data_IF_449750101092
#
_entry.id   IF_449750101092
#
_cell.length_a   1.000
_cell.length_b   1.000
_cell.length_c   1.000
_cell.angle_alpha   90.00
_cell.angle_beta   90.00
_cell.angle_gamma   90.00
#
_symmetry.space_group_name_H-M   'P 1'
#
loop_
_entity.id
_entity.type
_entity.pdbx_description
1 polymer ?
#
# COMPACT_ATOMS: atom_id res chain seq x y z
N UNK A 1 21.50 1.66 -9.18
CA UNK A 1 20.70 1.81 -7.66
C UNK A 1 19.32 1.04 -8.46
N UNK A 2 19.22 -0.28 -7.98
CA UNK A 2 17.89 -1.00 -8.14
C UNK A 2 16.97 -0.50 -7.17
N UNK A 3 15.88 0.96 -7.95
CA UNK A 3 15.03 1.40 -6.94
C UNK A 3 14.17 0.40 -6.93
N UNK A 4 13.76 0.00 -5.70
CA UNK A 4 12.37 -0.55 -5.31
C UNK A 4 11.63 1.01 -5.29
N UNK A 5 10.40 -0.14 -5.04
CA UNK A 5 9.21 1.46 -4.89
C UNK A 5 9.53 2.12 -3.32
N UNK A 6 9.15 3.23 -2.82
CA UNK A 6 8.94 3.88 -1.75
C UNK A 6 7.79 3.20 -1.31
N UNK A 7 6.96 4.09 -2.23
CA UNK A 7 5.34 3.57 -1.64
C UNK A 7 4.67 2.51 -2.62
N UNK A 8 4.05 1.65 -2.18
CA UNK A 8 2.94 1.18 -2.91
C UNK A 8 1.47 0.99 -2.48
N UNK A 9 0.37 1.15 -3.42
CA UNK A 9 -1.21 0.86 -2.58
C UNK A 9 -1.41 -0.29 -3.65
N UNK A 10 -1.90 -0.86 -2.77
CA UNK A 10 -2.62 -2.56 -3.30
C UNK A 10 -4.01 -2.37 -2.86
N UNK A 11 -4.78 -2.48 -4.32
CA UNK A 11 -6.31 -2.20 -4.71
C UNK A 11 -6.44 -3.18 -5.60
N UNK A 12 -6.05 -4.31 -6.04
CA UNK A 12 -6.32 -5.29 -6.55
C UNK A 12 -6.44 -6.62 -5.81
N UNK A 13 -6.88 -6.74 -4.37
CA UNK A 13 -6.94 -7.73 -3.78
C UNK A 13 -6.42 -8.61 -4.22
N UNK A 14 -5.97 -8.91 -4.97
CA UNK A 14 -4.68 -10.08 -5.78
C UNK A 14 -3.41 -10.89 -4.70
N UNK A 15 -3.71 -12.06 -4.17
CA UNK A 15 -2.27 -12.63 -3.41
C UNK A 15 -1.57 -12.63 -4.01
N UNK A 16 -1.27 -12.47 -5.68
CA UNK A 16 -0.21 -12.88 -6.14
C UNK A 16 0.64 -11.69 -6.61
N UNK A 17 -0.76 -10.44 -6.79
CA UNK A 17 0.11 -8.85 -6.73
C UNK A 17 0.67 -8.34 -5.68
N UNK A 18 0.22 -8.97 -4.53
CA UNK A 18 0.90 -8.23 -3.50
C UNK A 18 2.53 -9.22 -3.56
N UNK A 19 2.11 -10.97 -3.32
CA UNK A 19 3.81 -11.10 -3.45
C UNK A 19 5.08 -10.34 -4.66
N UNK A 20 4.38 -10.17 -5.54
CA UNK A 20 5.17 -9.50 -6.63
C UNK A 20 5.58 -7.95 -6.22
N UNK A 21 4.38 -7.40 -5.35
CA UNK A 21 4.69 -6.02 -4.55
C UNK A 21 5.78 -6.31 -3.45
N UNK A 22 5.65 -7.08 -2.61
CA UNK A 22 6.87 -7.15 -1.58
C UNK A 22 7.88 -7.52 -2.00
N UNK A 23 8.53 -7.51 -2.99
CA UNK A 23 9.53 -8.36 -3.61
C UNK A 23 10.13 -7.09 -4.18
N UNK A 24 9.36 -6.32 -4.46
CA UNK A 24 9.91 -5.29 -5.49
C UNK A 24 10.42 -3.68 -4.13
N UNK A 25 9.97 -3.64 -3.30
CA UNK A 25 9.65 -2.91 -2.23
C UNK A 25 11.37 -1.76 -1.50
N UNK A 26 11.56 -1.21 -1.97
CA UNK A 26 12.70 -0.51 -0.79
C UNK A 26 12.92 -1.04 0.64
N UNK A 27 14.00 -0.70 1.33
CA UNK A 27 14.07 -0.85 2.23
C UNK A 27 13.37 0.35 2.98
N UNK A 28 12.52 0.21 4.31
CA UNK A 28 11.74 1.42 4.91
C UNK A 28 10.61 1.56 4.29
N UNK A 29 9.90 0.96 3.18
CA UNK A 29 9.26 1.15 1.95
C UNK A 29 7.57 0.97 2.82
N UNK A 30 6.91 1.91 2.34
CA UNK A 30 4.93 1.53 2.58
C UNK A 30 4.52 1.18 2.11
N UNK A 31 3.58 0.29 2.48
CA UNK A 31 2.43 -0.46 1.41
C UNK A 31 1.13 -0.03 2.42
N UNK A 32 0.29 0.78 1.65
CA UNK A 32 -1.60 0.49 1.75
C UNK A 32 -2.45 -0.10 1.13
N UNK A 33 -3.32 -1.02 1.98
CA UNK A 33 -3.43 -1.88 1.81
C UNK A 33 -4.83 -1.62 1.32
N UNK A 34 -5.41 -1.76 0.52
CA UNK A 34 -6.94 -1.45 0.19
C UNK A 34 -7.69 -2.26 -0.05
N UNK A 35 -7.13 -3.13 -1.03
CA UNK A 35 -7.60 -4.54 -1.36
C UNK A 35 -8.00 -5.70 -0.47
N UNK A 36 -9.07 -6.03 -0.69
CA UNK A 36 -9.94 -7.44 0.52
C UNK A 36 -9.76 -8.48 -0.02
N UNK A 37 -8.12 -9.17 0.77
CA UNK A 37 -7.55 -10.54 0.03
C UNK A 37 -8.28 -11.54 0.84
N UNK A 38 -8.52 -12.93 -0.34
CA UNK A 38 -8.64 -13.41 0.82
C UNK A 38 -7.75 -13.96 1.40
N UNK A 39 -7.83 -15.37 2.10
CA UNK A 39 -6.85 -16.11 3.26
C UNK A 39 -5.57 -16.12 2.75
N UNK A 40 -4.50 -15.24 2.89
CA UNK A 40 -3.38 -14.93 1.54
C UNK A 40 -1.82 -15.16 2.86
N UNK A 41 -1.36 -16.38 2.61
CA UNK A 41 0.35 -16.27 3.02
C UNK A 41 1.33 -15.69 2.36
N UNK A 42 2.31 -14.96 2.80
CA UNK A 42 2.85 -14.12 2.71
C UNK A 42 4.59 -14.33 2.72
N UNK A 43 5.49 -14.09 2.43
CA UNK A 43 6.96 -14.58 2.95
C UNK A 43 7.37 -13.30 3.99
N UNK A 44 7.47 -13.25 5.46
CA UNK A 44 7.53 -12.00 6.01
C UNK A 44 8.70 -11.71 6.19
N UNK A 45 9.98 -12.28 5.78
CA UNK A 45 11.37 -12.19 5.59
C UNK A 45 11.56 -10.61 4.84
N UNK A 46 10.81 -10.61 4.00
CA UNK A 46 10.84 -9.39 3.08
C UNK A 46 10.33 -7.92 4.37
N UNK A 47 9.32 -8.47 4.71
CA UNK A 47 8.71 -7.57 5.73
C UNK A 47 9.47 -7.03 7.18
N UNK A 48 10.29 -7.81 7.46
CA UNK A 48 11.23 -7.87 8.33
C UNK A 48 12.61 -7.38 7.71
N UNK A 49 13.32 -8.03 6.72
CA UNK A 49 14.30 -7.52 5.95
C UNK A 49 14.74 -6.01 5.72
N UNK A 50 12.84 -5.51 5.21
CA UNK A 50 12.97 -4.78 4.38
C UNK A 50 12.48 -3.55 5.03
N UNK A 51 12.19 -3.64 6.56
CA UNK A 51 11.06 -2.71 7.77
C UNK A 51 10.74 -2.33 6.86
N UNK A 52 9.59 -2.79 6.33
CA UNK A 52 8.33 -2.80 5.42
C UNK A 52 7.28 -1.88 6.47
N UNK A 53 6.73 -0.82 6.30
CA UNK A 53 5.04 -0.45 6.81
C UNK A 53 3.98 -0.96 6.28
N UNK A 54 3.32 -1.94 6.44
CA UNK A 54 1.61 -2.29 6.19
C UNK A 54 0.65 -1.32 6.99
N UNK A 55 -0.01 -0.84 6.64
CA UNK A 55 -1.24 -0.02 6.99
C UNK A 55 -2.26 -0.32 6.11
N UNK A 56 -3.24 -1.30 6.92
CA UNK A 56 -5.07 -0.97 6.56
C UNK A 56 -5.78 -0.35 6.09
N UNK A 57 -5.97 0.24 4.97
CA UNK A 57 -6.93 1.12 5.24
C UNK A 57 -8.36 0.56 4.61
N UNK A 58 -9.37 0.63 5.43
CA UNK A 58 -10.67 0.27 5.47
C UNK A 58 -11.45 1.64 5.16
N UNK A 59 -12.18 1.66 3.64
CA UNK A 59 -12.97 3.21 3.68
C UNK A 59 -12.50 4.27 3.71
N UNK A 60 -12.29 5.47 4.39
CA UNK A 60 -11.87 6.57 4.08
C UNK A 60 -12.21 7.26 4.94
N UNK A 61 -11.16 8.64 5.52
CA UNK A 61 -11.45 9.09 6.58
C UNK A 61 -12.07 10.78 6.40
N UNK A 62 -13.46 10.26 6.63
CA UNK A 62 -14.68 10.89 5.90
C UNK A 62 -14.52 12.17 6.20
N UNK A 63 -14.25 12.98 7.20
CA UNK A 63 -14.21 14.51 6.81
C UNK A 63 -13.16 15.07 6.69
N UNK A 64 -11.83 14.59 6.64
CA UNK A 64 -10.21 15.34 6.05
C UNK A 64 -10.45 15.20 5.23
N UNK A 65 -10.36 13.90 4.18
CA UNK A 65 -10.33 13.67 2.92
C UNK A 65 -11.46 14.25 1.88
N UNK A 66 -11.96 14.64 2.46
CA UNK A 66 -13.81 15.18 1.95
C UNK A 66 -13.44 16.81 1.48
N UNK A 67 -13.15 17.63 2.51
CA UNK A 67 -12.29 18.57 2.42
C UNK A 67 -10.90 18.88 1.21
N UNK A 68 -10.16 18.13 1.40
CA UNK A 68 -8.95 17.78 0.46
C UNK A 68 -9.72 17.35 -0.97
N UNK A 69 -10.21 16.52 -1.29
CA UNK A 69 -10.91 16.25 -2.37
C UNK A 69 -12.07 17.53 -2.95
N UNK A 70 -12.84 17.95 -2.20
CA UNK A 70 -12.96 19.26 -2.75
C UNK A 70 -12.55 20.09 -3.22
N UNK A 71 -10.92 20.63 -2.39
CA UNK A 71 -10.34 21.52 -2.91
C UNK A 71 -9.22 21.13 -4.07
N UNK A 72 -8.95 19.59 -4.31
CA UNK A 72 -8.61 19.20 -5.13
C UNK A 72 -9.36 19.10 -6.43
N UNK A 73 -10.49 19.34 -6.22
CA UNK A 73 -11.59 19.45 -7.63
C UNK A 73 -11.58 21.12 -8.15
N UNK A 74 -11.78 21.89 -7.20
CA UNK A 74 -11.43 23.28 -7.46
C UNK A 74 -10.28 23.73 -7.84
N UNK A 75 -8.93 23.16 -7.70
CA UNK A 75 -7.59 23.49 -7.91
C UNK A 75 -7.21 22.79 -8.98
N UNK A 76 -7.94 21.97 -10.13
CA UNK A 76 -7.79 21.85 -11.21
C UNK A 76 -6.74 20.49 -11.10
#
# INVERSE_FOLDING_TARGET
MKEGFDVCLEMSGSPDAFKDMLANMCHGGKIALLGIMPNTAIDWDYVVFNSLTIKGIYGREMFETWYIATMLIQSG
#
